data_IF_089541617242
#
_entry.id   IF_089541617242
#
_cell.length_a   1.000
_cell.length_b   1.000
_cell.length_c   1.000
_cell.angle_alpha   90.00
_cell.angle_beta   90.00
_cell.angle_gamma   90.00
#
_symmetry.space_group_name_H-M   'P 1'
#
loop_
_entity.id
_entity.type
_entity.pdbx_description
1 polymer ?
#
# COMPACT_ATOMS: atom_id res chain seq x y z
N UNK A 1 -8.70 9.36 11.14
CA UNK A 1 -7.61 9.03 12.36
C UNK A 1 -6.32 9.36 12.03
N UNK A 2 -5.63 9.33 12.91
CA UNK A 2 -4.07 10.12 12.20
C UNK A 2 -2.79 9.01 12.84
N UNK A 3 -2.83 8.30 11.84
CA UNK A 3 -2.30 7.22 11.65
C UNK A 3 -0.80 7.77 11.26
N UNK A 4 0.17 8.87 12.14
CA UNK A 4 1.14 8.87 11.41
C UNK A 4 2.58 8.37 11.89
N UNK A 5 2.28 7.13 12.25
CA UNK A 5 3.65 6.36 12.44
C UNK A 5 3.28 4.93 12.74
N UNK A 6 4.01 3.90 12.53
CA UNK A 6 3.88 2.21 12.73
C UNK A 6 5.03 1.86 12.94
N UNK A 7 5.26 1.41 14.07
CA UNK A 7 5.94 0.27 14.73
C UNK A 7 6.70 -0.96 14.08
N UNK A 8 7.45 -1.24 13.36
CA UNK A 8 7.63 -2.57 12.89
C UNK A 8 8.55 -3.34 14.48
N UNK A 9 7.91 -4.61 14.46
CA UNK A 9 8.30 -5.46 15.06
C UNK A 9 10.31 -5.52 14.91
N UNK A 10 10.73 -5.11 14.05
CA UNK A 10 12.16 -4.74 13.91
C UNK A 10 12.89 -3.30 14.37
N UNK A 11 11.98 -2.61 15.45
CA UNK A 11 12.24 -1.52 16.07
C UNK A 11 12.11 0.29 14.98
N UNK A 12 11.90 -0.66 13.91
CA UNK A 12 12.08 0.92 13.10
C UNK A 12 10.41 1.11 12.81
N UNK A 13 10.67 2.50 12.86
CA UNK A 13 9.25 3.31 12.82
C UNK A 13 8.73 3.51 11.17
N UNK A 14 7.68 3.53 10.76
CA UNK A 14 7.71 3.77 9.65
C UNK A 14 6.51 5.25 9.38
N UNK A 15 6.87 5.73 8.42
CA UNK A 15 5.62 7.33 8.37
C UNK A 15 4.81 6.86 7.28
N UNK A 16 3.35 6.23 8.03
CA UNK A 16 2.78 5.66 7.43
C UNK A 16 1.98 6.80 6.17
N UNK A 17 2.11 8.40 6.21
CA UNK A 17 1.32 9.03 5.51
C UNK A 17 2.45 9.37 4.03
N UNK A 18 3.76 9.10 4.13
CA UNK A 18 5.05 9.06 3.57
C UNK A 18 4.77 7.91 2.39
N UNK A 19 4.80 7.15 3.39
CA UNK A 19 4.25 6.08 2.61
C UNK A 19 3.07 5.70 1.67
N UNK A 20 2.45 6.06 2.07
CA UNK A 20 0.68 6.10 1.50
C UNK A 20 1.44 6.78 0.13
N UNK A 21 1.68 8.23 0.40
CA UNK A 21 1.71 8.86 -0.83
C UNK A 21 2.51 8.39 -1.66
N UNK A 22 4.03 7.30 -1.55
CA UNK A 22 5.24 6.83 -2.47
C UNK A 22 4.00 5.60 -3.17
N UNK A 23 3.16 5.25 -2.75
CA UNK A 23 2.31 3.93 -2.90
C UNK A 23 1.40 4.84 -4.06
N UNK A 24 0.67 5.61 -3.38
CA UNK A 24 -0.19 6.59 -4.52
C UNK A 24 0.13 7.04 -5.71
N UNK A 25 1.81 7.77 -5.81
CA UNK A 25 2.16 8.11 -6.93
C UNK A 25 2.86 7.15 -7.94
N UNK A 26 2.74 5.90 -7.35
CA UNK A 26 3.71 4.14 -8.21
C UNK A 26 2.26 4.18 -9.31
N UNK A 27 2.37 4.50 -10.65
CA UNK A 27 1.59 3.49 -11.78
C UNK A 27 2.34 2.49 -11.78
N UNK A 28 1.26 1.16 -10.85
CA UNK A 28 1.99 -0.09 -11.02
C UNK A 28 1.75 -0.99 -12.49
N UNK A 29 0.93 -0.52 -13.35
CA UNK A 29 0.93 -1.06 -14.17
C UNK A 29 1.97 -0.81 -15.14
N UNK A 30 2.89 0.21 -15.07
CA UNK A 30 3.91 0.23 -15.94
C UNK A 30 5.25 -0.26 -15.33
N UNK A 31 5.08 -0.64 -14.38
CA UNK A 31 6.21 -1.09 -13.55
C UNK A 31 5.86 -3.24 -13.63
N UNK A 32 4.66 -3.42 -14.15
CA UNK A 32 4.29 -5.28 -14.83
C UNK A 32 2.97 -5.33 -13.76
N UNK A 33 2.80 -4.82 -13.38
CA UNK A 33 1.48 -4.87 -12.77
C UNK A 33 -0.07 -4.74 -13.53
N UNK A 34 -0.91 -5.20 -13.01
CA UNK A 34 -2.40 -5.38 -13.76
C UNK A 34 -3.51 -4.91 -13.33
N UNK A 35 -4.24 -4.12 -13.92
CA UNK A 35 -5.62 -3.57 -13.21
C UNK A 35 -6.32 -4.85 -12.65
N UNK A 36 -7.07 -4.47 -11.37
CA UNK A 36 -7.40 -5.87 -11.08
C UNK A 36 -6.93 -6.40 -9.80
N UNK A 37 -4.98 -6.48 -9.47
CA UNK A 37 -4.12 -6.42 -8.96
C UNK A 37 -4.59 -6.46 -7.64
N UNK A 38 -4.67 -7.10 -6.37
CA UNK A 38 -4.78 -6.52 -5.03
C UNK A 38 -3.94 -6.47 -3.78
N UNK A 39 -3.10 -5.41 -3.67
CA UNK A 39 -2.15 -4.90 -3.00
C UNK A 39 -2.94 -5.26 -1.28
N UNK A 40 -1.93 -5.78 -0.25
CA UNK A 40 -2.86 -5.72 1.25
C UNK A 40 -1.68 -4.41 1.59
N UNK A 41 -2.15 -3.61 1.56
CA UNK A 41 -1.27 -2.40 2.78
C UNK A 41 -2.16 -2.11 3.98
N UNK A 42 -0.83 -2.34 5.07
CA UNK A 42 -1.01 -2.38 6.64
C UNK A 42 -2.34 -3.04 6.90
N UNK A 43 -2.73 -4.08 5.94
CA UNK A 43 -3.87 -5.29 6.67
C UNK A 43 -5.50 -5.12 6.21
N UNK A 44 -5.24 -3.55 5.13
CA UNK A 44 -6.34 -3.72 3.84
C UNK A 44 -6.16 -3.75 2.76
N UNK A 45 -6.80 -4.16 1.97
CA UNK A 45 -7.16 -4.68 0.52
C UNK A 45 -7.59 -3.39 -0.45
N UNK A 46 -6.62 -3.21 -1.36
CA UNK A 46 -6.46 -2.07 -2.89
C UNK A 46 -5.98 -2.74 -3.78
N UNK A 47 -6.84 -2.46 -4.60
CA UNK A 47 -7.43 -2.71 -5.99
C UNK A 47 -6.47 -1.69 -7.16
N UNK A 48 -5.13 -2.16 -7.88
CA UNK A 48 -4.84 -1.61 -9.17
C UNK A 48 -6.28 -0.90 -9.80
N UNK A 49 -6.66 0.52 -10.39
CA UNK A 49 -7.52 0.69 -10.76
C UNK A 49 -6.99 1.23 -11.94
N UNK A 50 -7.72 1.61 -13.39
CA UNK A 50 -7.76 1.46 -14.72
C UNK A 50 -6.64 2.87 -14.56
N UNK A 51 -6.28 3.64 -13.69
CA UNK A 51 -5.16 4.47 -14.08
C UNK A 51 -4.30 3.81 -13.75
N UNK A 52 -3.64 2.66 -13.24
CA UNK A 52 -2.80 1.99 -12.57
C UNK A 52 -2.22 2.33 -10.98
N UNK A 53 -3.41 2.89 -10.20
CA UNK A 53 -2.99 3.53 -9.03
C UNK A 53 -3.78 2.67 -7.95
N UNK A 54 -3.36 2.18 -6.67
CA UNK A 54 -4.22 1.46 -5.95
C UNK A 54 -4.87 2.47 -5.03
N UNK A 55 -5.00 3.89 -5.07
CA UNK A 55 -5.50 4.85 -3.74
C UNK A 55 -5.78 4.54 -2.51
N UNK A 56 -4.45 3.87 -1.61
CA UNK A 56 -4.29 3.89 -0.35
C UNK A 56 -5.20 5.03 0.30
N UNK A 57 -6.15 5.16 1.19
CA UNK A 57 -6.84 6.38 2.16
C UNK A 57 -6.16 6.35 3.52
N UNK A 58 -5.44 7.36 3.56
CA UNK A 58 -4.49 7.74 4.86
C UNK A 58 -5.59 7.67 6.34
N UNK A 59 -7.04 7.72 5.92
CA UNK A 59 -8.12 7.90 7.37
C UNK A 59 -8.43 6.66 7.61
N UNK A 60 -8.14 5.05 6.70
CA UNK A 60 -8.36 4.06 7.09
C UNK A 60 -7.62 3.32 8.57
N UNK A 61 -8.43 2.25 9.09
CA UNK A 61 -7.98 2.03 9.79
C UNK A 61 -6.86 0.58 9.58
N UNK A 62 -5.51 1.03 10.24
CA UNK A 62 -4.81 -0.36 9.67
C UNK A 62 -4.76 -1.46 10.93
N UNK A 63 -4.31 -2.45 10.49
CA UNK A 63 -4.38 -3.52 11.49
C UNK A 63 -3.15 -4.32 11.78
N UNK A 64 -2.20 -3.86 10.37
CA UNK A 64 -0.66 -4.36 10.21
C UNK A 64 0.43 -3.34 9.82
N UNK A 65 1.69 -4.12 10.16
CA UNK A 65 2.77 -2.59 9.58
C UNK A 65 3.75 -3.41 8.41
N UNK A 66 2.89 -4.49 7.36
CA UNK A 66 3.28 -5.00 6.72
C UNK A 66 2.76 -4.37 5.04
N UNK A 67 3.47 -4.80 4.22
CA UNK A 67 2.83 -4.65 2.66
C UNK A 67 3.05 -5.67 2.09
N UNK A 68 1.71 -6.44 1.73
CA UNK A 68 1.58 -7.64 0.57
C UNK A 68 1.69 -6.77 -1.08
N UNK A 69 2.96 -7.74 -1.94
CA UNK A 69 2.35 -7.46 -3.16
C UNK A 69 1.34 -8.94 -3.29
N UNK A 70 0.63 -7.99 -4.78
CA UNK A 70 0.01 -9.31 -5.88
C UNK A 70 1.23 -9.97 -6.40
N UNK A 71 1.23 -11.58 -6.44
CA UNK A 71 1.43 -12.67 -6.56
C UNK A 71 1.69 -13.06 -8.18
N UNK A 72 2.87 -12.14 -8.36
CA UNK A 72 3.52 -12.57 -9.78
C UNK A 72 3.26 -13.70 -10.72
N UNK A 73 2.43 -14.68 -11.58
CA UNK A 73 3.03 -15.34 -12.39
C UNK A 73 3.86 -14.99 -13.18
N UNK A 74 5.26 -15.08 -12.71
CA UNK A 74 6.52 -15.32 -13.61
C UNK A 74 6.44 -16.12 -14.94
#
# INVERSE_FOLDING_TARGET
GKHTYLLQESGKTINVDAKIKQLNDINWIEIGYKEGDTFSVYGKEYTIDSSGHINVSAEDEFTSTEIKYPSRSI
#
